data_IF_013300006433
#
_entry.id   IF_013300006433
#
_cell.length_a   1.000
_cell.length_b   1.000
_cell.length_c   1.000
_cell.angle_alpha   90.00
_cell.angle_beta   90.00
_cell.angle_gamma   90.00
#
_symmetry.space_group_name_H-M   'P 1'
#
loop_
_entity.id
_entity.type
_entity.pdbx_description
1 polymer ?
#
# COMPACT_ATOMS: atom_id res chain seq x y z
N UNK A 1 -14.40 -33.27 -54.42
CA UNK A 1 -14.05 -32.95 -52.86
C UNK A 1 -12.85 -31.52 -52.30
N UNK A 2 -13.67 -31.04 -51.34
CA UNK A 2 -13.03 -29.53 -50.66
C UNK A 2 -11.98 -29.68 -49.97
N UNK A 3 -10.99 -29.43 -50.87
CA UNK A 3 -9.99 -28.91 -49.59
C UNK A 3 -9.63 -27.26 -50.02
N UNK A 4 -9.89 -26.17 -48.79
CA UNK A 4 -9.56 -24.99 -48.61
C UNK A 4 -8.22 -25.23 -47.62
N UNK A 5 -7.64 -24.51 -48.57
CA UNK A 5 -5.89 -24.19 -48.17
C UNK A 5 -5.65 -22.69 -47.27
N UNK A 6 -5.57 -22.49 -46.27
CA UNK A 6 -5.56 -20.82 -45.69
C UNK A 6 -4.62 -20.44 -46.29
N UNK A 7 -4.91 -19.20 -46.34
CA UNK A 7 -3.46 -18.05 -46.07
C UNK A 7 -3.44 -17.39 -45.11
N UNK A 8 -2.80 -17.94 -44.07
CA UNK A 8 -1.97 -17.65 -43.04
C UNK A 8 -1.27 -16.03 -43.47
N UNK A 9 -1.81 -14.68 -42.79
CA UNK A 9 -1.13 -13.80 -42.88
C UNK A 9 -0.30 -13.40 -41.84
N UNK A 10 0.83 -13.23 -41.97
CA UNK A 10 1.45 -13.01 -40.62
C UNK A 10 2.22 -11.53 -41.11
N UNK A 11 0.82 -10.38 -40.47
CA UNK A 11 1.27 -9.40 -39.91
C UNK A 11 2.10 -9.06 -38.90
N UNK A 12 3.43 -8.63 -39.89
CA UNK A 12 4.70 -8.31 -38.69
C UNK A 12 4.28 -6.95 -38.46
N UNK A 13 3.54 -6.94 -37.19
CA UNK A 13 3.75 -5.29 -36.36
C UNK A 13 4.88 -4.82 -36.24
N UNK A 14 6.22 -4.50 -37.12
CA UNK A 14 7.44 -3.37 -36.22
C UNK A 14 6.89 -2.60 -35.70
N UNK A 15 6.74 -2.18 -34.38
CA UNK A 15 6.72 -1.07 -33.91
C UNK A 15 7.59 -0.41 -34.19
N UNK A 16 6.78 1.53 -34.70
CA UNK A 16 7.43 2.40 -35.25
C UNK A 16 8.31 2.48 -33.98
N UNK A 17 9.81 2.76 -33.39
CA UNK A 17 10.00 3.93 -32.21
C UNK A 17 10.42 4.70 -33.27
N UNK A 18 9.53 5.70 -33.33
CA UNK A 18 9.73 6.90 -33.42
C UNK A 18 10.54 7.74 -32.46
N UNK A 19 11.78 7.99 -32.59
CA UNK A 19 12.55 9.24 -32.07
C UNK A 19 11.77 10.45 -32.09
N UNK A 20 11.91 10.83 -31.29
CA UNK A 20 11.55 12.36 -31.38
C UNK A 20 12.06 12.76 -30.03
N UNK A 21 13.18 13.89 -29.72
CA UNK A 21 14.07 14.49 -28.87
C UNK A 21 12.82 15.36 -27.95
N UNK A 22 13.58 16.04 -26.75
CA UNK A 22 13.41 17.18 -26.28
C UNK A 22 11.51 17.82 -26.33
N UNK A 23 10.83 17.00 -25.19
CA UNK A 23 9.98 17.88 -24.33
C UNK A 23 9.41 16.67 -22.96
N UNK A 24 9.13 17.61 -21.83
CA UNK A 24 9.15 17.11 -20.73
C UNK A 24 7.36 16.22 -20.81
N UNK A 25 7.56 14.78 -21.81
CA UNK A 25 7.31 13.82 -21.98
C UNK A 25 7.11 12.78 -20.40
N UNK A 26 6.41 13.05 -19.39
CA UNK A 26 5.61 12.18 -18.45
C UNK A 26 5.62 10.88 -19.57
N UNK A 27 6.21 10.30 -19.30
CA UNK A 27 6.06 8.93 -19.70
C UNK A 27 4.85 8.07 -19.70
N UNK A 28 3.44 8.40 -20.31
CA UNK A 28 2.13 7.78 -19.47
C UNK A 28 2.16 6.67 -20.31
N UNK A 29 2.51 5.63 -19.54
CA UNK A 29 2.02 4.10 -19.66
C UNK A 29 0.62 3.89 -19.56
N UNK A 30 0.24 3.33 -20.67
CA UNK A 30 -1.16 2.96 -20.61
C UNK A 30 -1.59 2.79 -19.17
N UNK A 31 -3.15 2.76 -18.71
CA UNK A 31 -3.63 2.86 -17.42
C UNK A 31 -3.55 0.75 -16.97
N UNK A 32 -3.80 0.06 -18.24
CA UNK A 32 -4.11 -1.34 -18.29
C UNK A 32 -2.65 -1.69 -17.88
N UNK A 33 -1.76 -1.38 -18.43
CA UNK A 33 -0.12 -1.12 -18.52
C UNK A 33 0.80 -0.94 -17.07
N UNK A 34 0.02 0.04 -16.86
CA UNK A 34 0.29 0.72 -15.48
C UNK A 34 -0.10 -0.42 -14.17
N UNK A 35 -1.47 -1.26 -14.50
CA UNK A 35 -2.29 -1.92 -13.77
C UNK A 35 -1.80 -3.09 -13.39
N UNK A 36 -0.90 -4.07 -14.32
CA UNK A 36 -1.18 -5.40 -14.80
C UNK A 36 0.53 -4.99 -14.35
N UNK A 37 1.46 -4.01 -13.92
CA UNK A 37 2.82 -3.64 -13.33
C UNK A 37 2.49 -3.57 -11.99
N UNK A 38 1.67 -2.67 -11.85
CA UNK A 38 1.44 -2.84 -10.10
C UNK A 38 0.87 -4.71 -9.30
N UNK A 39 0.40 -4.81 -10.50
CA UNK A 39 -0.26 -6.72 -10.23
C UNK A 39 1.18 -7.74 -9.88
N UNK A 40 1.91 -7.53 -10.91
CA UNK A 40 3.26 -8.04 -11.08
C UNK A 40 4.42 -7.79 -9.58
N UNK A 41 4.40 -6.08 -9.49
CA UNK A 41 4.98 -5.58 -8.53
C UNK A 41 4.80 -5.94 -7.10
N UNK A 42 3.42 -6.55 -6.70
CA UNK A 42 2.99 -7.03 -5.48
C UNK A 42 2.58 -8.05 -5.60
N UNK A 43 2.48 -8.91 -6.29
CA UNK A 43 2.50 -10.37 -6.28
C UNK A 43 4.20 -10.41 -5.98
N UNK A 44 5.28 -9.78 -6.60
CA UNK A 44 6.55 -10.02 -6.00
C UNK A 44 7.15 -9.76 -4.78
N UNK A 45 6.19 -8.63 -3.99
CA UNK A 45 6.49 -7.81 -2.85
C UNK A 45 5.74 -9.13 -1.71
N UNK A 46 4.81 -9.71 -2.23
CA UNK A 46 4.07 -10.50 -1.18
C UNK A 46 4.72 -11.83 -1.46
N UNK A 47 5.70 -12.29 -2.14
CA UNK A 47 6.54 -13.39 -2.00
C UNK A 47 7.58 -12.91 -1.49
N UNK A 48 8.44 -12.04 -1.43
CA UNK A 48 9.86 -11.49 -1.04
C UNK A 48 10.00 -11.19 0.74
N UNK A 49 8.32 -10.84 1.44
CA UNK A 49 8.34 -10.84 2.23
C UNK A 49 7.09 -11.19 3.40
N UNK A 50 7.22 -11.00 4.81
CA UNK A 50 6.97 -11.89 5.78
C UNK A 50 6.37 -11.48 7.23
N UNK A 51 5.37 -11.47 7.67
CA UNK A 51 5.21 -10.62 9.12
C UNK A 51 6.24 -11.28 10.06
N UNK A 52 7.43 -10.70 10.48
CA UNK A 52 8.43 -10.99 11.72
C UNK A 52 7.36 -11.12 12.61
N UNK A 53 7.65 -12.29 13.47
CA UNK A 53 7.46 -12.17 14.99
C UNK A 53 7.74 -10.88 16.20
N UNK A 54 8.71 -10.18 15.50
CA UNK A 54 9.10 -9.39 16.66
C UNK A 54 10.03 -9.49 17.42
N UNK A 55 11.19 -8.41 17.72
CA UNK A 55 12.03 -8.47 18.76
C UNK A 55 11.14 -8.61 20.14
N UNK A 56 12.04 -9.23 20.71
CA UNK A 56 11.90 -10.02 22.26
C UNK A 56 12.54 -9.47 23.56
N UNK A 57 12.40 -8.67 24.34
CA UNK A 57 13.42 -8.08 25.51
C UNK A 57 12.18 -8.66 26.63
N UNK A 58 13.20 -9.91 27.25
CA UNK A 58 12.84 -9.98 28.40
C UNK A 58 11.38 -11.22 28.46
N UNK A 59 11.39 -11.71 27.05
CA UNK A 59 9.95 -12.12 26.86
C UNK A 59 8.52 -11.58 26.72
N UNK A 60 9.28 -10.33 26.19
CA UNK A 60 8.08 -9.44 26.36
C UNK A 60 8.51 -8.88 24.76
N UNK A 61 7.40 -8.80 23.93
CA UNK A 61 7.69 -8.25 22.10
C UNK A 61 7.73 -6.53 22.39
N UNK A 62 8.93 -6.31 22.10
CA UNK A 62 8.92 -4.58 21.93
C UNK A 62 8.77 -3.84 20.97
N UNK A 63 8.65 -4.97 19.56
CA UNK A 63 7.97 -4.46 18.28
C UNK A 63 7.69 -5.55 17.56
N UNK A 64 6.85 -5.94 16.91
CA UNK A 64 5.93 -7.07 16.43
C UNK A 64 5.22 -6.84 15.07
N UNK A 65 5.24 -7.77 14.57
CA UNK A 65 4.13 -7.74 13.42
C UNK A 65 4.49 -6.74 11.99
N UNK A 66 5.89 -6.70 12.02
CA UNK A 66 6.87 -5.47 11.02
C UNK A 66 6.77 -6.39 9.79
N UNK A 67 6.33 -6.01 8.42
CA UNK A 67 6.84 -6.57 7.59
C UNK A 67 8.46 -7.21 7.00
N UNK A 68 8.88 -8.00 6.92
CA UNK A 68 10.39 -7.79 7.20
C UNK A 68 10.84 -9.16 5.93
N UNK A 69 11.56 -8.44 4.90
CA UNK A 69 11.93 -9.43 3.55
C UNK A 69 12.92 -10.45 3.72
N UNK A 70 12.84 -11.64 2.98
CA UNK A 70 13.49 -13.10 3.49
C UNK A 70 14.57 -12.02 2.96
N UNK A 71 15.36 -12.74 3.82
CA UNK A 71 16.74 -13.03 3.34
C UNK A 71 17.10 -14.06 2.24
N UNK A 72 18.42 -14.01 1.21
CA UNK A 72 18.86 -14.82 0.49
C UNK A 72 19.90 -15.97 0.18
N UNK A 73 19.56 -16.07 1.72
CA UNK A 73 20.38 -17.31 2.68
C UNK A 73 19.85 -18.45 3.01
N UNK A 74 19.69 -20.03 1.90
CA UNK A 74 18.37 -20.60 2.07
C UNK A 74 19.05 -21.69 3.39
N UNK A 75 18.05 -21.97 4.38
CA UNK A 75 17.52 -22.65 5.19
C UNK A 75 18.02 -21.70 6.74
N UNK A 76 17.71 -20.44 6.65
CA UNK A 76 18.14 -19.13 7.61
C UNK A 76 16.55 -19.47 8.65
N UNK A 77 16.61 -19.01 9.59
CA UNK A 77 15.62 -18.34 10.48
C UNK A 77 13.96 -18.30 10.15
N UNK A 78 14.59 -17.05 8.91
CA UNK A 78 12.88 -16.51 8.50
C UNK A 78 12.54 -17.53 7.55
N UNK A 79 13.34 -18.53 6.70
CA UNK A 79 12.31 -19.74 5.83
C UNK A 79 11.30 -20.00 6.56
N UNK A 80 11.53 -20.04 8.19
CA UNK A 80 10.67 -20.78 8.75
C UNK A 80 8.94 -20.10 8.76
N UNK A 81 8.84 -18.73 8.30
CA UNK A 81 7.79 -18.17 8.32
C UNK A 81 7.18 -17.66 7.12
N UNK A 82 5.10 -17.82 6.84
CA UNK A 82 4.61 -17.94 6.45
C UNK A 82 5.45 -16.58 5.25
N UNK A 83 5.14 -16.73 4.14
CA UNK A 83 5.52 -15.78 2.84
C UNK A 83 4.18 -15.04 2.86
N UNK A 84 4.09 -13.72 2.93
CA UNK A 84 2.29 -13.17 3.14
C UNK A 84 1.99 -13.20 1.86
N UNK A 85 2.17 -13.74 0.50
CA UNK A 85 1.28 -14.46 -0.78
C UNK A 85 0.17 -15.40 0.10
N UNK A 86 1.11 -16.33 0.69
CA UNK A 86 -0.28 -17.49 1.42
C UNK A 86 -1.15 -16.79 2.53
N UNK A 87 -0.92 -15.49 2.86
CA UNK A 87 -1.93 -14.60 3.85
C UNK A 87 -2.85 -14.04 3.25
N UNK A 88 -2.46 -13.67 2.16
CA UNK A 88 -3.19 -12.00 1.19
C UNK A 88 -4.36 -13.02 1.15
N UNK A 89 -5.68 -12.22 1.32
CA UNK A 89 -6.80 -12.00 0.87
C UNK A 89 -6.99 -11.03 -0.26
N UNK A 90 -8.33 -10.82 -1.15
CA UNK A 90 -8.25 -10.14 -1.92
C UNK A 90 -9.63 -10.06 -1.75
N UNK A 91 -10.73 -8.68 -1.80
CA UNK A 91 -11.78 -8.33 -1.49
C UNK A 91 -12.61 -8.27 -2.81
N UNK A 92 -13.80 -7.63 -3.25
CA UNK A 92 -14.46 -7.55 -4.25
C UNK A 92 -14.13 -6.24 -4.51
N UNK A 93 -13.45 -5.33 -3.96
CA UNK A 93 -13.14 -4.14 -4.72
C UNK A 93 -11.03 -4.25 -5.07
N UNK A 94 -11.07 -5.42 -4.83
CA UNK A 94 -9.73 -5.71 -4.96
C UNK A 94 -8.28 -5.22 -4.05
N UNK A 95 -8.83 -4.92 -2.73
CA UNK A 95 -8.12 -4.20 -1.82
C UNK A 95 -7.45 -6.11 -1.47
N UNK A 96 -6.03 -6.10 -1.32
CA UNK A 96 -5.14 -6.67 -0.51
C UNK A 96 -4.88 -6.84 0.87
N UNK A 97 -5.27 -7.82 1.57
CA UNK A 97 -5.31 -7.24 2.94
C UNK A 97 -4.76 -8.82 3.41
N UNK A 98 -4.31 -8.81 4.91
CA UNK A 98 -3.86 -9.86 5.93
C UNK A 98 -3.60 -9.45 7.15
N UNK A 99 -4.14 -10.54 8.13
CA UNK A 99 -3.66 -10.85 9.78
C UNK A 99 -2.59 -11.06 9.69
N UNK A 100 -2.08 -10.69 10.88
CA UNK A 100 -0.71 -11.08 11.15
C UNK A 100 -0.93 -12.65 11.94
N UNK A 101 -0.68 -13.66 11.82
CA UNK A 101 -0.82 -14.86 12.58
C UNK A 101 -0.29 -14.45 13.88
N UNK A 102 0.53 -14.08 14.45
CA UNK A 102 0.71 -13.60 15.66
C UNK A 102 0.42 -12.83 16.38
N UNK A 103 -0.34 -11.87 15.38
CA UNK A 103 -1.11 -10.91 16.79
C UNK A 103 -2.71 -10.43 15.77
N UNK A 104 -3.95 -10.08 16.57
CA UNK A 104 -4.82 -10.21 15.88
C UNK A 104 -5.79 -8.97 16.97
N UNK A 105 -6.65 -8.24 16.32
CA UNK A 105 -7.63 -7.66 17.08
C UNK A 105 -8.83 -8.15 17.57
N UNK A 106 -9.32 -8.33 18.74
CA UNK A 106 -9.96 -8.70 19.53
C UNK A 106 -11.60 -7.53 20.15
N UNK A 107 -11.14 -6.72 19.89
CA UNK A 107 -12.08 -5.59 19.91
C UNK A 107 -13.12 -6.14 18.89
N UNK A 108 -14.34 -5.14 19.61
CA UNK A 108 -15.95 -5.19 18.87
C UNK A 108 -16.48 -4.32 17.66
N UNK A 109 -15.57 -3.32 18.38
CA UNK A 109 -15.76 -1.61 17.28
C UNK A 109 -15.61 -1.92 16.13
N UNK A 110 -15.90 -2.26 14.53
CA UNK A 110 -15.10 -2.52 13.41
C UNK A 110 -15.38 -0.63 13.08
N UNK A 111 -14.57 -0.52 12.28
CA UNK A 111 -14.41 0.83 11.30
C UNK A 111 -16.13 0.85 10.31
N UNK A 112 -17.03 1.50 10.56
CA UNK A 112 -18.06 1.94 9.72
C UNK A 112 -17.85 3.08 8.51
N UNK A 113 -17.40 3.72 8.68
CA UNK A 113 -17.06 4.68 7.72
C UNK A 113 -16.28 5.70 8.63
N UNK A 114 -15.67 6.55 7.89
CA UNK A 114 -14.54 7.25 8.19
C UNK A 114 -15.39 8.77 9.25
N UNK A 115 -16.65 9.18 8.51
CA UNK A 115 -17.27 10.22 8.67
C UNK A 115 -18.07 9.68 10.19
N UNK A 116 -18.45 7.86 10.86
CA UNK A 116 -18.83 7.60 11.67
C UNK A 116 -17.64 7.16 12.72
N UNK A 117 -16.72 6.89 12.09
CA UNK A 117 -15.90 6.07 13.54
C UNK A 117 -14.47 7.18 13.68
N UNK A 118 -13.93 7.31 14.88
CA UNK A 118 -12.78 8.08 15.01
C UNK A 118 -11.88 6.91 15.40
N UNK A 119 -10.16 6.94 14.76
CA UNK A 119 -9.48 5.60 14.94
C UNK A 119 -8.13 6.21 15.66
N UNK A 120 -7.69 5.12 15.93
CA UNK A 120 -6.10 5.12 16.84
C UNK A 120 -5.20 4.46 16.34
N UNK A 121 -4.30 4.62 15.43
CA UNK A 121 -3.53 3.55 14.48
C UNK A 121 -2.47 4.01 14.77
N UNK A 122 -1.85 2.82 14.83
CA UNK A 122 -0.27 2.66 14.66
C UNK A 122 0.02 2.10 13.71
N UNK A 123 1.30 2.72 13.28
CA UNK A 123 1.20 1.86 11.18
C UNK A 123 2.99 2.59 11.21
N UNK A 124 3.19 2.16 9.67
CA UNK A 124 4.21 2.01 9.41
C UNK A 124 3.69 2.00 7.22
N UNK A 125 3.79 2.85 6.87
CA UNK A 125 3.42 3.06 5.25
C UNK A 125 4.60 3.34 4.71
N UNK A 126 4.63 2.52 3.64
CA UNK A 126 5.50 2.06 2.59
C UNK A 126 4.74 2.80 1.34
N UNK A 127 5.43 3.24 0.11
CA UNK A 127 4.67 3.44 -1.14
C UNK A 127 5.57 3.39 -1.83
N UNK A 128 5.52 2.87 -3.18
CA UNK A 128 6.70 2.37 -4.53
C UNK A 128 5.80 2.64 -5.52
N UNK A 129 6.72 2.51 -6.86
CA UNK A 129 5.99 2.89 -7.91
C UNK A 129 6.76 1.40 -8.94
N UNK A 130 5.55 0.63 -9.37
CA UNK A 130 6.31 -0.29 -10.13
C UNK A 130 7.06 -0.03 -11.47
N UNK A 131 8.28 -0.94 -11.50
CA UNK A 131 9.31 -0.60 -12.82
C UNK A 131 9.02 -2.26 -13.85
N UNK A 132 9.39 -1.84 -14.88
CA UNK A 132 9.24 -2.66 -16.11
C UNK A 132 10.30 -3.26 -16.17
N UNK A 133 10.23 -4.68 -16.85
CA UNK A 133 11.29 -5.42 -17.42
C UNK A 133 12.19 -4.70 -18.25
N UNK A 134 12.41 -3.81 -18.51
CA UNK A 134 13.12 -2.70 -19.75
C UNK A 134 14.39 -2.10 -18.44
N UNK A 135 13.66 -1.86 -17.52
CA UNK A 135 14.32 -0.67 -16.30
C UNK A 135 14.79 -1.85 -15.67
N UNK A 136 15.05 -3.19 -15.67
CA UNK A 136 15.27 -4.45 -14.90
C UNK A 136 16.13 -5.06 -15.82
N UNK A 137 16.58 -5.01 -17.01
CA UNK A 137 16.95 -5.58 -18.10
C UNK A 137 18.67 -4.57 -17.96
N UNK A 138 18.28 -3.49 -17.71
CA UNK A 138 19.30 -2.54 -17.72
C UNK A 138 19.70 -2.21 -16.49
N UNK A 139 19.45 -2.83 -14.91
CA UNK A 139 19.43 -2.46 -13.40
C UNK A 139 19.00 -4.33 -13.30
N UNK A 140 19.52 -5.13 -13.45
CA UNK A 140 19.13 -6.96 -12.96
C UNK A 140 18.93 -6.83 -11.41
N UNK A 141 19.24 -6.51 -10.93
CA UNK A 141 19.12 -6.59 -9.65
C UNK A 141 17.53 -5.58 -8.61
N UNK A 142 16.93 -4.79 -9.63
CA UNK A 142 15.88 -4.27 -9.59
C UNK A 142 14.80 -5.07 -9.80
N UNK A 143 13.71 -4.53 -8.68
CA UNK A 143 12.59 -5.49 -8.26
C UNK A 143 11.11 -5.13 -8.98
N UNK A 144 10.51 -5.53 -9.28
CA UNK A 144 9.16 -4.67 -10.07
C UNK A 144 8.32 -3.74 -9.00
N UNK A 145 8.83 -3.94 -8.01
CA UNK A 145 7.81 -2.92 -7.19
C UNK A 145 8.85 -1.85 -6.95
N UNK A 146 9.96 -1.79 -7.42
CA UNK A 146 10.96 -0.69 -6.99
C UNK A 146 11.69 0.05 -5.91
N UNK A 147 11.80 0.96 -5.75
CA UNK A 147 12.41 1.88 -4.39
C UNK A 147 11.55 2.14 -3.70
N UNK A 148 11.36 1.49 -2.21
CA UNK A 148 10.22 2.03 -1.06
C UNK A 148 10.55 3.30 -0.73
N UNK A 149 9.72 4.18 -1.01
CA UNK A 149 9.57 5.64 -0.34
C UNK A 149 8.60 5.07 0.85
N UNK A 150 8.29 6.36 1.93
CA UNK A 150 7.96 6.63 3.06
C UNK A 150 6.58 7.18 3.11
N UNK A 151 5.56 7.04 2.90
CA UNK A 151 4.64 7.87 2.39
C UNK A 151 4.26 9.40 3.84
N UNK A 152 4.41 8.51 4.57
CA UNK A 152 4.36 9.45 6.27
C UNK A 152 4.78 8.83 7.14
N UNK A 153 5.64 9.70 8.12
CA UNK A 153 6.56 8.82 9.11
C UNK A 153 6.03 7.70 9.92
N UNK A 154 6.42 6.31 10.09
CA UNK A 154 6.28 5.84 11.37
C UNK A 154 5.73 5.84 12.14
N UNK A 155 4.63 5.51 12.96
CA UNK A 155 4.13 5.82 14.21
C UNK A 155 5.49 5.95 15.59
N UNK A 156 6.17 5.03 15.59
CA UNK A 156 7.37 4.47 16.06
C UNK A 156 8.06 5.69 16.19
N UNK A 157 8.23 6.76 15.18
CA UNK A 157 9.06 7.55 14.66
C UNK A 157 8.97 9.05 14.90
N UNK A 158 7.35 8.95 15.69
CA UNK A 158 7.00 10.24 15.79
C UNK A 158 6.61 10.37 17.59
N UNK A 159 6.87 11.88 18.16
CA UNK A 159 6.93 11.90 19.41
C UNK A 159 7.05 10.49 20.54
N UNK A 160 6.38 10.25 20.88
CA UNK A 160 6.36 8.71 22.20
C UNK A 160 6.27 7.50 21.68
N UNK A 161 6.02 7.19 20.02
CA UNK A 161 5.09 6.42 19.27
C UNK A 161 4.06 5.93 19.88
N UNK A 162 2.93 6.65 20.42
CA UNK A 162 1.52 6.62 20.13
C UNK A 162 0.81 6.50 19.39
N UNK A 163 0.07 5.78 19.21
CA UNK A 163 -0.99 5.90 17.95
C UNK A 163 -1.36 6.84 17.86
N UNK A 164 -1.16 7.31 16.29
CA UNK A 164 -2.07 8.79 15.86
C UNK A 164 -3.67 8.63 15.52
N UNK A 165 -4.09 9.49 16.42
CA UNK A 165 -5.64 9.58 16.47
C UNK A 165 -6.08 10.49 14.56
N UNK A 166 -6.80 9.27 13.71
CA UNK A 166 -7.67 9.89 12.31
C UNK A 166 -6.17 10.63 11.87
N UNK A 167 -5.76 10.27 11.29
CA UNK A 167 -4.61 10.42 10.06
C UNK A 167 -5.15 11.09 8.90
N UNK A 168 -4.31 12.14 8.30
CA UNK A 168 -5.69 12.68 7.15
C UNK A 168 -5.62 11.93 6.23
N UNK A 169 -4.70 10.52 5.72
CA UNK A 169 -5.37 9.60 4.88
C UNK A 169 -6.77 8.84 5.20
N UNK A 170 -7.06 8.84 6.45
CA UNK A 170 -8.06 8.28 6.75
C UNK A 170 -9.24 9.52 7.07
N UNK A 171 -9.30 10.41 7.75
CA UNK A 171 -10.47 11.54 8.07
C UNK A 171 -9.64 12.73 7.95
N UNK A 172 -10.12 13.64 6.77
CA UNK A 172 -9.19 14.91 6.47
C UNK A 172 -10.46 16.28 6.67
N UNK A 173 -9.98 17.31 7.19
CA UNK A 173 -10.77 18.42 7.29
C UNK A 173 -10.38 19.66 6.47
N UNK A 174 -10.40 20.19 5.30
CA UNK A 174 -9.79 20.92 5.14
C UNK A 174 -9.84 22.17 5.85
N UNK A 175 -9.18 23.48 5.88
CA UNK A 175 -8.74 24.65 6.72
C UNK A 175 -10.11 25.49 5.88
N UNK A 176 -10.33 26.54 5.97
CA UNK A 176 -10.94 27.77 5.27
C UNK A 176 -10.03 28.08 4.28
N UNK A 177 -8.97 28.19 4.26
CA UNK A 177 -7.99 28.30 2.99
C UNK A 177 -7.68 27.46 1.90
N UNK A 178 -7.70 25.77 2.39
CA UNK A 178 -7.36 24.79 1.86
C UNK A 178 -8.93 24.83 0.91
N UNK A 179 -10.07 25.00 1.38
CA UNK A 179 -11.00 24.75 1.57
C UNK A 179 -11.70 25.93 -0.03
N UNK A 180 -11.25 27.19 0.21
CA UNK A 180 -11.03 28.20 -0.99
C UNK A 180 -10.20 27.92 -1.94
N UNK A 181 -9.36 27.41 -1.94
CA UNK A 181 -8.31 27.03 -2.67
C UNK A 181 -8.74 25.34 -3.09
N UNK A 182 -9.83 25.18 -3.35
CA UNK A 182 -10.18 23.76 -4.49
C UNK A 182 -10.35 22.39 -3.39
N UNK A 183 -8.81 22.42 -1.71
CA UNK A 183 -8.73 21.07 -1.41
C UNK A 183 -10.26 20.52 -0.95
N UNK A 184 -10.22 19.64 -1.14
CA UNK A 184 -11.56 18.23 -1.36
C UNK A 184 -10.75 17.32 0.03
N UNK A 185 -11.60 16.83 0.81
CA UNK A 185 -11.27 15.46 1.51
C UNK A 185 -10.84 14.13 0.48
N UNK A 186 -11.64 13.82 -0.65
CA UNK A 186 -10.84 13.55 -1.46
C UNK A 186 -9.41 13.31 -2.31
N UNK A 187 -8.96 14.40 -1.89
CA UNK A 187 -7.14 14.95 -1.91
C UNK A 187 -6.23 14.58 -1.51
N UNK A 188 -6.53 13.76 -0.23
CA UNK A 188 -6.01 13.26 1.15
C UNK A 188 -6.92 11.70 1.46
N UNK A 189 -7.82 11.46 1.76
CA UNK A 189 -8.38 10.33 2.09
C UNK A 189 -8.57 9.40 1.18
N UNK A 190 -7.88 8.26 1.51
CA UNK A 190 -8.06 6.67 0.41
C UNK A 190 -9.45 5.54 0.76
N UNK A 191 -10.31 6.31 0.03
CA UNK A 191 -11.64 5.42 0.81
C UNK A 191 -11.40 3.98 0.85
N UNK A 192 -10.32 3.31 -0.30
CA UNK A 192 -10.07 2.26 0.03
C UNK A 192 -9.28 1.63 1.21
N UNK A 193 -8.62 2.39 1.38
CA UNK A 193 -7.94 2.37 3.01
C UNK A 193 -8.96 1.96 3.89
N UNK A 194 -10.22 3.00 4.11
CA UNK A 194 -10.67 2.69 4.86
C UNK A 194 -11.84 1.50 4.95
N UNK A 195 -12.09 0.88 3.61
CA UNK A 195 -12.75 0.15 3.33
C UNK A 195 -12.34 -1.10 3.41
N UNK A 196 -10.76 -1.84 3.74
CA UNK A 196 -9.76 -1.98 4.26
C UNK A 196 -9.73 -2.20 5.61
N UNK A 197 -9.87 -1.52 6.22
CA UNK A 197 -9.75 -1.18 7.85
C UNK A 197 -11.31 -2.16 8.08
N UNK A 198 -12.39 -2.23 7.68
CA UNK A 198 -13.22 -2.84 8.18
C UNK A 198 -13.17 -4.54 8.35
N UNK A 199 -12.39 -5.14 7.37
CA UNK A 199 -11.14 -6.24 7.75
C UNK A 199 -10.85 -6.33 9.13
N UNK A 200 -10.43 -5.47 9.57
CA UNK A 200 -10.21 -5.66 11.16
C UNK A 200 -10.72 -5.25 12.29
N UNK A 201 -10.40 -5.87 13.40
CA UNK A 201 -11.20 -5.81 14.66
C UNK A 201 -9.68 -4.74 15.21
N UNK A 202 -10.42 -3.54 16.35
CA UNK A 202 -9.44 -3.16 16.97
C UNK A 202 -8.74 -4.34 17.97
N UNK A 203 -7.09 -3.86 18.53
CA UNK A 203 -6.64 -4.81 19.68
C UNK A 203 -6.83 -4.14 21.09
N UNK A 204 -7.82 -3.31 21.56
CA UNK A 204 -7.74 -2.39 22.40
C UNK A 204 -6.14 -2.20 23.59
N UNK A 205 -5.27 -1.96 22.75
CA UNK A 205 -3.70 -2.23 23.48
C UNK A 205 -3.93 -0.78 23.94
N UNK A 206 -3.21 -0.97 25.00
CA UNK A 206 -3.18 0.43 25.67
C UNK A 206 -2.42 1.53 24.76
N UNK A 207 -2.95 2.42 24.77
CA UNK A 207 -1.70 3.76 23.91
C UNK A 207 -0.53 3.99 24.58
N UNK A 208 -0.04 4.02 25.45
CA UNK A 208 1.25 4.09 25.72
C UNK A 208 2.27 2.08 25.74
N UNK A 209 1.42 1.69 25.27
CA UNK A 209 2.41 0.02 25.05
C UNK A 209 2.91 0.08 23.57
N UNK A 210 3.98 -0.97 23.68
CA UNK A 210 4.76 -0.66 22.59
C UNK A 210 3.60 -2.06 20.83
N UNK A 211 3.96 -0.92 20.14
CA UNK A 211 3.25 -1.49 18.96
C UNK A 211 3.50 -2.96 18.63
N UNK A 212 2.46 -3.72 18.15
CA UNK A 212 2.55 -4.95 17.29
C UNK A 212 1.38 -4.91 16.59
N UNK A 213 2.13 -4.72 15.25
CA UNK A 213 1.29 -4.92 13.59
C UNK A 213 0.80 -5.85 13.87
N UNK A 214 -0.90 -5.92 13.42
CA UNK A 214 -1.97 -6.73 13.47
C UNK A 214 -2.05 -7.13 12.01
N UNK A 215 -1.49 -6.51 11.24
CA UNK A 215 -2.01 -6.57 9.39
C UNK A 215 -1.41 -5.61 8.67
N UNK A 216 -1.58 -6.29 7.61
CA UNK A 216 -1.29 -5.18 6.28
C UNK A 216 -2.84 -4.64 5.22
N UNK A 217 -2.72 -3.71 5.16
CA UNK A 217 -3.63 -3.54 3.77
C UNK A 217 -2.64 -2.77 2.98
N UNK A 218 -2.86 -3.20 1.38
CA UNK A 218 -2.40 -3.00 -0.08
C UNK A 218 -2.93 -2.05 -0.82
N UNK A 219 -2.88 -1.59 -1.25
CA UNK A 219 -3.53 -0.33 -2.62
C UNK A 219 -2.81 -0.79 -3.49
N UNK A 220 -3.20 -1.36 -4.82
CA UNK A 220 -2.49 -1.08 -6.20
C UNK A 220 -3.05 0.34 -6.16
N UNK A 221 -1.94 1.13 -7.30
CA UNK A 221 -1.87 2.56 -7.50
C UNK A 221 -3.73 2.92 -8.19
N UNK A 222 -4.37 2.26 -8.39
CA UNK A 222 -5.51 2.05 -9.10
C UNK A 222 -6.76 2.12 -8.27
N UNK A 223 -6.19 2.17 -6.94
CA UNK A 223 -7.11 1.92 -6.00
C UNK A 223 -6.54 2.76 -4.77
N UNK A 224 -5.60 3.50 -4.80
CA UNK A 224 -5.35 4.29 -4.22
C UNK A 224 -5.24 5.69 -4.50
N UNK A 225 -4.15 6.64 -5.08
CA UNK A 225 -4.88 8.09 -5.56
C UNK A 225 -4.96 8.09 -7.00
N UNK A 226 -3.83 6.78 -8.03
CA UNK A 226 -4.25 6.53 -9.51
C UNK A 226 -3.50 7.46 -9.90
N UNK A 227 -4.53 8.73 -10.53
CA UNK A 227 -3.85 9.75 -11.68
C UNK A 227 -4.45 11.13 -10.92
N UNK A 228 -5.18 11.03 -9.46
CA UNK A 228 -6.41 11.97 -9.28
C UNK A 228 -4.85 13.42 -8.66
N UNK A 229 -5.52 14.28 -8.67
CA UNK A 229 -4.88 15.66 -7.58
C UNK A 229 -5.13 14.92 -6.12
N UNK A 230 -3.58 15.37 -5.60
CA UNK A 230 -3.84 14.89 -4.43
C UNK A 230 -3.12 16.16 -3.75
N UNK A 231 -3.47 16.34 -2.80
CA UNK A 231 -3.28 18.09 -1.94
C UNK A 231 -1.54 17.36 -0.83
N UNK A 232 -0.80 18.11 -1.13
CA UNK A 232 0.67 17.63 -0.74
C UNK A 232 0.86 18.82 0.76
N UNK A 233 -0.24 19.43 1.42
CA UNK A 233 0.06 20.58 2.52
C UNK A 233 0.20 21.83 1.66
N UNK A 234 1.50 21.85 0.20
CA UNK A 234 1.13 23.82 -0.01
C UNK A 234 0.27 23.81 -1.14
N UNK A 235 -0.41 22.72 -1.83
CA UNK A 235 -1.15 23.15 -2.72
C UNK A 235 -1.82 21.45 -3.64
N UNK A 236 -2.49 21.82 -4.67
CA UNK A 236 -2.89 20.26 -5.38
C UNK A 236 -1.72 20.09 -6.46
N UNK A 237 -1.50 19.14 -6.27
CA UNK A 237 -0.52 18.09 -7.46
C UNK A 237 -1.45 16.96 -8.13
N UNK A 238 -0.95 16.96 -9.22
CA UNK A 238 -1.35 16.20 -10.47
C UNK A 238 -0.34 14.77 -10.42
N UNK A 239 1.06 15.33 -10.20
CA UNK A 239 2.13 14.41 -10.46
C UNK A 239 2.39 13.60 -8.82
N UNK A 240 2.14 14.30 -7.76
CA UNK A 240 2.56 13.57 -6.17
C UNK A 240 1.50 12.27 -6.46
N UNK A 241 2.15 11.10 -6.31
CA UNK A 241 1.70 10.07 -5.92
C UNK A 241 0.94 9.33 -7.23
N UNK A 242 1.15 10.11 -8.28
CA UNK A 242 0.51 9.37 -9.20
C UNK A 242 1.32 8.12 -9.90
N UNK A 243 -0.05 7.19 -10.12
CA UNK A 243 0.48 5.52 -10.06
C UNK A 243 1.53 5.08 -9.33
N UNK A 244 1.25 5.09 -7.72
CA UNK A 244 1.72 4.91 -6.58
C UNK A 244 1.26 3.88 -6.00
N UNK A 245 1.87 3.07 -5.69
CA UNK A 245 0.93 1.47 -5.02
C UNK A 245 1.45 1.50 -3.30
N UNK A 246 0.31 1.58 -2.26
CA UNK A 246 0.65 1.78 -0.94
C UNK A 246 0.42 0.57 0.08
N UNK A 247 1.40 0.36 0.97
CA UNK A 247 1.30 -0.79 1.74
C UNK A 247 1.89 -0.38 3.13
N UNK A 248 -0.05 -0.15 3.93
CA UNK A 248 0.34 0.07 5.48
C UNK A 248 0.18 -1.49 5.66
N UNK A 249 1.35 -1.51 6.96
CA UNK A 249 1.82 -2.10 7.76
C UNK A 249 1.03 -1.54 9.09
N UNK A 250 0.10 -1.97 9.94
CA UNK A 250 -0.85 -1.22 10.97
C UNK A 250 -0.91 -1.94 12.50
N UNK A 251 -1.03 -1.42 13.23
CA UNK A 251 -2.41 -1.92 14.29
C UNK A 251 -3.46 -0.65 14.33
N UNK A 252 -4.24 -1.14 14.47
CA UNK A 252 -5.88 -0.27 14.38
C UNK A 252 -5.82 -0.80 16.24
N UNK A 253 -5.36 0.15 16.59
CA UNK A 253 -5.37 0.08 18.43
C UNK A 253 -6.92 0.57 18.82
N UNK A 254 -7.98 1.29 18.39
CA UNK A 254 -8.98 1.65 18.94
C UNK A 254 -10.03 2.49 17.96
N UNK A 255 -11.40 2.14 18.30
CA UNK A 255 -12.12 2.72 17.34
C UNK A 255 -13.45 3.76 18.22
N UNK A 256 -13.61 4.53 17.89
CA UNK A 256 -14.83 5.27 19.10
C UNK A 256 -15.72 5.51 18.01
N UNK A 257 -16.80 6.13 18.33
CA UNK A 257 -17.99 6.73 17.70
C UNK A 257 -17.46 8.42 17.67
N UNK A 258 -17.38 8.76 16.54
CA UNK A 258 -17.54 10.14 15.79
C UNK A 258 -18.42 11.23 16.49
N UNK A 259 -17.95 12.30 17.42
CA UNK A 259 -19.06 12.90 17.88
C UNK A 259 -18.87 14.22 16.84
N UNK A 260 -20.08 14.22 16.01
CA UNK A 260 -20.16 15.93 15.56
C UNK A 260 -20.07 17.15 16.35
#
# INVERSE_FOLDING_TARGET
MIKKFFVTLIACSAFLVSCNNDDDNINNMPIESRNSLDDKAIEQYLNDYYFSPGDTINGKIVRGGTLTKFDSIPGNEDDKYPALKTLIKKDSNGILYAENPNHAGTGKDVVVSNDSTKIHISYNVLMFKATDDLTKANNPTQKYYGTFGTYVYPTYNIGDGSPVVDPSFYYFTPTEVEAKNGVKREHQELKNFIEGLKHFKPTERGLTDNYNFQGVIILPSRLAFARNQVYVGTGLSDLAYRDISFIFNFELVKTEKRTK
#
